data_IF_857248762611
#
_entry.id   IF_857248762611
#
_cell.length_a   1.000
_cell.length_b   1.000
_cell.length_c   1.000
_cell.angle_alpha   90.00
_cell.angle_beta   90.00
_cell.angle_gamma   90.00
#
_symmetry.space_group_name_H-M   'P 1'
#
loop_
_entity.id
_entity.type
_entity.pdbx_description
1 polymer ?
#
# COMPACT_ATOMS: atom_id res chain seq x y z
N UNK A 1 -16.03 18.48 -19.46
CA UNK A 1 -17.72 17.89 -18.67
C UNK A 1 -17.35 18.13 -17.47
N UNK A 2 -17.82 19.16 -16.80
CA UNK A 2 -17.57 19.30 -15.02
C UNK A 2 -18.60 18.39 -14.71
N UNK A 3 -17.96 17.51 -13.30
CA UNK A 3 -18.71 16.47 -13.11
C UNK A 3 -19.59 17.28 -12.32
N UNK A 4 -20.69 16.72 -12.10
CA UNK A 4 -21.96 17.89 -11.86
C UNK A 4 -22.06 17.55 -10.68
N UNK A 5 -22.37 18.87 -9.72
CA UNK A 5 -22.45 19.07 -7.68
C UNK A 5 -23.42 18.28 -7.23
N UNK A 6 -23.15 17.03 -8.10
CA UNK A 6 -24.52 16.03 -7.43
C UNK A 6 -23.53 15.12 -5.68
N UNK A 7 -22.38 15.11 -5.82
CA UNK A 7 -21.50 14.43 -4.43
C UNK A 7 -21.66 15.46 -3.34
N UNK A 8 -22.43 16.78 -3.33
CA UNK A 8 -22.05 17.27 -1.69
C UNK A 8 -23.04 17.79 -1.37
N UNK A 9 -24.10 17.31 -1.25
CA UNK A 9 -25.09 17.20 -0.14
C UNK A 9 -25.37 16.69 1.15
N UNK A 10 -24.91 17.80 1.79
CA UNK A 10 -23.99 17.83 3.41
C UNK A 10 -22.50 18.61 3.18
N UNK A 11 -22.65 19.82 4.43
CA UNK A 11 -21.43 20.52 4.81
C UNK A 11 -20.50 19.06 5.66
N UNK A 12 -18.96 19.19 4.99
CA UNK A 12 -18.53 18.09 5.77
C UNK A 12 -18.45 18.99 6.74
N UNK A 13 -18.38 17.60 8.06
CA UNK A 13 -18.13 17.78 9.60
C UNK A 13 -17.19 17.29 9.73
N UNK A 14 -15.87 18.58 9.87
CA UNK A 14 -14.34 18.41 10.07
C UNK A 14 -14.56 18.20 11.41
N UNK A 15 -14.90 18.87 12.17
CA UNK A 15 -14.92 18.35 13.58
C UNK A 15 -14.93 16.77 13.94
N UNK A 16 -15.97 16.44 13.58
CA UNK A 16 -16.68 14.48 13.78
C UNK A 16 -15.27 13.87 13.10
N UNK A 17 -15.00 14.39 11.83
CA UNK A 17 -13.66 13.85 10.76
C UNK A 17 -12.47 14.36 12.00
N UNK A 18 -11.72 15.26 12.41
CA UNK A 18 -10.86 15.41 13.15
C UNK A 18 -10.96 14.68 14.53
N UNK A 19 -11.84 14.37 14.99
CA UNK A 19 -12.45 13.44 16.36
C UNK A 19 -12.11 11.79 15.81
N UNK A 20 -12.36 11.33 14.42
CA UNK A 20 -12.11 9.98 14.05
C UNK A 20 -10.60 9.71 13.84
N UNK A 21 -10.24 10.72 12.97
CA UNK A 21 -8.91 10.78 12.82
C UNK A 21 -7.51 10.79 14.04
N UNK A 22 -8.31 11.13 15.19
CA UNK A 22 -7.38 11.85 16.46
C UNK A 22 -6.55 12.96 16.46
N UNK A 23 -7.17 14.00 15.29
CA UNK A 23 -6.50 15.38 15.42
C UNK A 23 -7.05 16.14 16.29
N UNK A 24 -8.62 15.56 16.69
CA UNK A 24 -9.20 16.34 17.51
C UNK A 24 -9.20 16.13 19.11
N UNK A 25 -8.49 15.79 20.28
CA UNK A 25 -9.04 15.35 21.76
C UNK A 25 -10.23 15.79 22.33
N UNK A 26 -10.50 15.30 23.14
CA UNK A 26 -11.31 15.41 24.39
C UNK A 26 -11.08 16.71 25.15
N UNK A 27 -9.91 17.38 25.46
CA UNK A 27 -9.55 18.53 26.08
C UNK A 27 -9.88 19.62 24.65
N UNK A 28 -9.64 19.23 23.62
CA UNK A 28 -9.92 20.45 21.90
C UNK A 28 -9.02 20.95 21.87
N UNK A 29 -7.59 20.45 21.91
CA UNK A 29 -6.50 20.42 21.76
C UNK A 29 -6.65 20.45 19.92
N UNK A 30 -6.24 20.85 19.01
CA UNK A 30 -5.69 20.22 17.85
C UNK A 30 -4.34 19.93 17.34
N UNK A 31 -4.31 18.68 16.19
CA UNK A 31 -2.86 18.55 15.59
C UNK A 31 -3.42 18.22 14.50
N UNK A 32 -2.37 17.63 13.29
CA UNK A 32 -2.48 17.79 12.05
C UNK A 32 -1.08 16.88 11.75
N UNK A 33 -1.00 15.76 10.66
CA UNK A 33 -0.21 14.60 10.35
C UNK A 33 -0.63 14.50 8.77
N UNK A 34 0.28 14.40 8.15
CA UNK A 34 0.37 13.85 6.64
C UNK A 34 -0.85 12.63 6.64
N UNK A 35 -0.80 11.84 7.62
CA UNK A 35 -1.21 10.35 7.80
C UNK A 35 -2.94 10.86 8.13
N UNK A 36 -3.62 11.82 8.99
CA UNK A 36 -4.47 11.98 9.48
C UNK A 36 -5.37 12.89 8.02
N UNK A 37 -4.65 13.63 7.21
CA UNK A 37 -5.12 14.36 5.99
C UNK A 37 -5.45 13.14 5.45
N UNK A 38 -4.55 12.36 5.09
CA UNK A 38 -4.99 10.92 4.19
C UNK A 38 -6.17 10.38 4.77
N UNK A 39 -6.36 9.83 5.80
CA UNK A 39 -7.29 9.23 6.38
C UNK A 39 -8.73 10.38 6.18
N UNK A 40 -8.72 11.52 6.77
CA UNK A 40 -9.81 12.30 6.58
C UNK A 40 -10.07 12.68 4.82
N UNK A 41 -9.25 12.50 4.15
CA UNK A 41 -9.73 12.47 2.42
C UNK A 41 -10.41 11.48 2.21
N UNK A 42 -9.55 9.97 2.67
CA UNK A 42 -10.34 8.74 2.38
C UNK A 42 -12.17 8.52 2.58
N UNK A 43 -12.38 9.01 4.40
CA UNK A 43 -13.78 9.42 4.70
C UNK A 43 -14.43 10.09 3.70
N UNK A 44 -14.05 11.33 3.43
CA UNK A 44 -14.65 12.39 2.27
C UNK A 44 -15.01 11.32 1.45
N UNK A 45 -14.33 10.83 0.71
CA UNK A 45 -14.32 10.09 -0.28
C UNK A 45 -14.80 9.12 -0.42
N UNK A 46 -14.94 8.02 0.96
CA UNK A 46 -16.03 6.84 1.04
C UNK A 46 -15.35 5.84 0.75
N UNK A 47 -15.47 4.67 2.00
CA UNK A 47 -15.31 3.50 2.03
C UNK A 47 -15.36 2.41 0.53
N UNK A 48 -16.43 2.73 0.31
CA UNK A 48 -17.44 1.94 -1.22
C UNK A 48 -16.60 2.47 -2.37
N UNK A 49 -16.27 4.20 -2.16
CA UNK A 49 -15.64 4.31 -3.39
C UNK A 49 -14.13 3.94 -3.51
N UNK A 50 -13.38 3.88 -2.85
CA UNK A 50 -11.86 3.81 -2.26
C UNK A 50 -11.95 1.79 -2.97
N UNK A 51 -12.91 1.19 -2.47
CA UNK A 51 -12.85 0.53 -3.24
C UNK A 51 -12.86 -0.38 -4.36
N UNK A 52 -14.47 -0.02 -4.77
CA UNK A 52 -14.52 0.47 -6.52
C UNK A 52 -13.50 0.89 -7.32
N UNK A 53 -12.70 1.74 -6.23
CA UNK A 53 -11.51 2.40 -7.31
C UNK A 53 -10.07 0.91 -7.53
N UNK A 54 -10.77 0.38 -6.52
CA UNK A 54 -10.02 -1.21 -6.65
C UNK A 54 -10.20 -1.91 -7.82
N UNK A 55 -11.62 -1.91 -7.78
CA UNK A 55 -12.03 -2.79 -8.46
C UNK A 55 -11.73 -1.88 -10.15
N UNK A 56 -12.00 -0.79 -10.22
CA UNK A 56 -11.64 -0.11 -11.52
C UNK A 56 -10.05 -0.50 -12.30
N UNK A 57 -9.25 -0.24 -11.14
CA UNK A 57 -8.02 -0.67 -11.97
C UNK A 57 -7.45 -2.19 -12.11
N UNK A 58 -8.15 -3.08 -11.46
CA UNK A 58 -8.11 -4.49 -12.01
C UNK A 58 -8.46 -4.85 -12.84
N UNK A 59 -9.97 -4.20 -13.64
CA UNK A 59 -10.50 -4.34 -14.34
C UNK A 59 -10.17 -3.99 -15.78
N UNK A 60 -8.90 -2.97 -15.72
CA UNK A 60 -8.24 -2.47 -16.91
C UNK A 60 -9.37 -1.45 -17.43
N UNK A 61 -9.90 -0.87 -16.70
CA UNK A 61 -10.79 0.60 -17.55
C UNK A 61 -10.59 1.70 -17.63
N UNK A 62 -10.83 2.50 -18.10
CA UNK A 62 -10.17 3.96 -18.99
C UNK A 62 -9.93 4.41 -17.54
N UNK A 63 -8.86 5.02 -17.41
CA UNK A 63 -8.38 5.97 -16.00
C UNK A 63 -7.94 5.10 -15.01
N UNK A 64 -7.39 3.66 -15.10
CA UNK A 64 -6.68 2.84 -14.36
C UNK A 64 -5.80 3.36 -13.61
N UNK A 65 -4.74 3.98 -14.21
CA UNK A 65 -3.51 4.72 -14.05
C UNK A 65 -4.23 5.81 -13.29
N UNK A 66 -4.63 6.69 -12.93
CA UNK A 66 -4.79 7.81 -12.59
C UNK A 66 -5.71 7.09 -10.77
N UNK A 67 -6.27 6.30 -10.85
CA UNK A 67 -6.70 5.77 -10.03
C UNK A 67 -5.64 5.21 -9.28
N UNK A 68 -4.68 4.38 -9.86
CA UNK A 68 -3.56 3.94 -8.78
C UNK A 68 -2.38 4.83 -8.62
N UNK A 69 -2.63 6.10 -8.92
CA UNK A 69 -1.78 7.13 -8.22
C UNK A 69 -2.25 7.66 -7.25
N UNK A 70 -4.04 7.82 -7.25
CA UNK A 70 -4.60 8.14 -6.38
C UNK A 70 -5.04 7.54 -5.12
N UNK A 71 -4.94 5.95 -5.48
CA UNK A 71 -4.79 5.08 -4.44
C UNK A 71 -3.10 5.08 -3.58
N UNK A 72 -2.38 5.41 -4.59
CA UNK A 72 -0.84 5.33 -4.25
C UNK A 72 -0.84 7.27 -3.09
N UNK A 73 -1.61 7.73 -3.62
CA UNK A 73 -1.29 9.24 -2.90
C UNK A 73 -1.93 8.92 -1.43
N UNK A 74 -2.86 8.22 -1.01
CA UNK A 74 -3.68 8.34 -0.19
C UNK A 74 -3.29 6.92 0.98
N UNK A 75 -2.71 5.66 0.25
CA UNK A 75 -3.32 4.39 0.92
C UNK A 75 -3.52 4.21 1.66
N UNK A 76 -5.15 4.04 1.24
CA UNK A 76 -6.69 4.12 2.03
C UNK A 76 -6.10 2.22 2.62
N UNK A 77 -6.40 2.06 3.65
CA UNK A 77 -6.07 0.59 4.24
C UNK A 77 -7.30 -0.64 3.47
N UNK A 78 -8.29 0.18 3.56
CA UNK A 78 -9.87 -0.51 2.81
C UNK A 78 -9.34 -1.02 1.22
N UNK A 79 -8.50 -0.07 0.26
CA UNK A 79 -8.13 -0.64 -0.80
C UNK A 79 -6.59 -1.77 -0.59
N UNK A 80 -6.25 -1.54 0.60
CA UNK A 80 -5.20 -2.72 0.81
C UNK A 80 -5.91 -4.02 0.91
N UNK A 81 -6.96 -3.89 1.76
CA UNK A 81 -8.09 -5.16 2.05
C UNK A 81 -8.56 -5.78 0.98
N UNK A 82 -8.86 -4.82 0.31
CA UNK A 82 -9.94 -5.39 -1.01
C UNK A 82 -8.44 -5.64 -2.36
N UNK A 83 -7.39 -5.47 -2.42
CA UNK A 83 -6.66 -5.96 -3.11
C UNK A 83 -6.50 -7.52 -2.60
N UNK A 84 -6.16 -7.87 -1.41
CA UNK A 84 -6.28 -9.12 -0.57
C UNK A 84 -7.09 -9.72 -1.14
N UNK A 85 -8.62 -9.27 -0.90
CA UNK A 85 -9.42 -9.81 -0.90
C UNK A 85 -9.67 -10.69 -2.48
N UNK A 86 -9.64 -9.61 -3.32
CA UNK A 86 -9.74 -10.00 -4.89
C UNK A 86 -8.59 -11.14 -4.87
N UNK A 87 -7.29 -11.07 -4.44
CA UNK A 87 -6.53 -12.10 -4.66
C UNK A 87 -7.12 -13.63 -3.97
N UNK A 88 -7.36 -13.49 -3.05
CA UNK A 88 -7.81 -14.95 -1.94
C UNK A 88 -8.90 -15.84 -2.93
N UNK A 89 -10.05 -14.65 -3.40
CA UNK A 89 -11.46 -14.91 -3.95
C UNK A 89 -11.06 -15.52 -5.18
N UNK A 90 -10.68 -14.35 -6.12
CA UNK A 90 -10.04 -14.76 -8.16
C UNK A 90 -9.52 -15.59 -7.99
N UNK A 91 -10.44 -16.33 -9.45
CA UNK A 91 -9.78 -17.63 -10.05
C UNK A 91 -8.97 -17.35 -11.36
N UNK A 92 -8.99 -16.70 -11.84
CA UNK A 92 -8.36 -15.64 -13.11
C UNK A 92 -6.75 -15.16 -12.55
N UNK A 93 -5.90 -15.71 -12.71
CA UNK A 93 -4.55 -15.48 -12.18
C UNK A 93 -4.09 -13.99 -12.63
N UNK A 94 -4.73 -13.53 -13.98
CA UNK A 94 -3.92 -12.06 -13.65
C UNK A 94 -4.37 -10.99 -13.48
N UNK A 95 -6.13 -11.07 -13.06
CA UNK A 95 -7.00 -10.42 -11.96
C UNK A 95 -6.25 -10.72 -10.11
N UNK A 96 -5.67 -11.82 -10.11
CA UNK A 96 -5.10 -12.31 -9.10
C UNK A 96 -3.70 -11.29 -9.04
N UNK A 97 -2.94 -11.20 -9.95
CA UNK A 97 -1.58 -10.59 -10.29
C UNK A 97 -2.08 -9.46 -9.95
N UNK A 98 -2.76 -8.56 -10.52
CA UNK A 98 -3.02 -6.73 -11.03
C UNK A 98 -3.54 -6.18 -9.23
N UNK A 99 -4.69 -7.20 -8.70
CA UNK A 99 -4.46 -6.92 -6.98
C UNK A 99 -3.16 -6.94 -6.26
N UNK A 100 -2.09 -8.46 -6.70
CA UNK A 100 -1.25 -7.98 -5.81
C UNK A 100 -0.07 -6.69 -5.99
N UNK A 101 0.01 -6.73 -7.54
CA UNK A 101 1.03 -5.08 -7.82
C UNK A 101 0.20 -3.72 -7.30
N UNK A 102 -1.38 -3.77 -7.62
CA UNK A 102 -1.85 -2.90 -6.32
C UNK A 102 -1.30 -2.47 -5.05
N UNK A 103 -1.71 -3.88 -4.56
CA UNK A 103 -1.37 -3.88 -3.27
C UNK A 103 0.02 -3.35 -2.71
N UNK A 104 1.02 -3.76 -3.92
CA UNK A 104 2.28 -3.03 -3.58
C UNK A 104 2.52 -1.61 -3.17
N UNK A 105 1.35 -0.54 -4.08
CA UNK A 105 1.26 0.75 -4.42
C UNK A 105 1.10 1.67 -3.17
N UNK A 106 -0.36 0.58 -2.19
CA UNK A 106 -1.19 1.17 -1.47
C UNK A 106 -0.61 0.17 -0.11
N UNK A 107 -0.19 -0.66 0.10
CA UNK A 107 0.09 -1.01 1.40
C UNK A 107 1.10 -0.15 2.41
N UNK A 108 1.05 -0.61 3.70
CA UNK A 108 1.70 -0.08 4.88
C UNK A 108 2.57 -1.32 5.35
N UNK A 109 2.93 -1.02 6.57
CA UNK A 109 3.51 -2.31 7.67
C UNK A 109 2.72 -3.11 7.59
N UNK A 110 1.22 -3.12 7.93
CA UNK A 110 0.11 -4.12 8.49
C UNK A 110 0.34 -5.08 7.36
N UNK A 111 0.49 -5.01 6.41
CA UNK A 111 0.80 -5.78 5.27
C UNK A 111 1.57 -6.83 5.27
N UNK A 112 2.34 -6.99 6.54
CA UNK A 112 3.82 -8.00 6.66
C UNK A 112 3.18 -9.20 6.86
N UNK A 113 2.33 -9.34 7.45
CA UNK A 113 2.08 -10.75 7.95
C UNK A 113 1.06 -11.84 6.67
N UNK A 114 1.11 -11.19 5.69
CA UNK A 114 0.76 -11.50 4.25
C UNK A 114 1.74 -11.72 3.35
N UNK A 115 2.73 -11.23 3.39
CA UNK A 115 3.71 -11.31 2.49
C UNK A 115 4.64 -12.72 2.07
N UNK A 116 4.75 -13.43 3.64
CA UNK A 116 5.28 -14.82 3.62
C UNK A 116 4.38 -15.96 2.70
N UNK A 117 3.09 -15.76 2.69
CA UNK A 117 2.28 -16.83 1.68
C UNK A 117 1.92 -16.41 0.49
N UNK A 118 1.83 -15.05 -0.06
CA UNK A 118 2.49 -14.74 -1.16
C UNK A 118 3.28 -14.72 -1.92
N UNK A 119 4.89 -14.99 -0.80
CA UNK A 119 5.44 -15.64 -1.54
C UNK A 119 5.86 -17.24 -2.15
N UNK A 120 5.11 -17.41 -1.36
CA UNK A 120 4.74 -18.95 -1.71
C UNK A 120 3.48 -19.74 -2.53
N UNK A 121 3.26 -18.54 -3.39
CA UNK A 121 2.28 -18.71 -3.97
C UNK A 121 2.76 -19.79 -4.56
N UNK A 122 1.51 -20.91 -5.31
CA UNK A 122 1.61 -21.17 -6.33
C UNK A 122 1.89 -20.18 -7.99
N UNK A 123 1.86 -19.12 -7.94
CA UNK A 123 1.99 -18.15 -9.54
C UNK A 123 3.50 -17.53 -9.12
N UNK A 124 4.00 -17.79 -10.29
CA UNK A 124 5.15 -16.97 -10.32
C UNK A 124 5.17 -15.56 -10.26
N UNK A 125 4.21 -14.65 -10.70
CA UNK A 125 3.47 -13.52 -10.57
C UNK A 125 3.25 -12.64 -9.97
N UNK A 126 2.61 -13.49 -8.89
CA UNK A 126 2.30 -13.06 -7.44
C UNK A 126 3.55 -13.32 -6.77
N UNK A 127 4.11 -14.26 -6.74
CA UNK A 127 5.83 -14.18 -6.03
C UNK A 127 6.43 -12.91 -6.63
N UNK A 128 6.43 -12.72 -7.52
CA UNK A 128 7.00 -11.32 -8.08
C UNK A 128 6.63 -10.18 -7.39
N UNK A 129 5.29 -9.77 -7.83
CA UNK A 129 5.02 -8.61 -7.21
C UNK A 129 4.86 -8.43 -5.49
N UNK A 130 5.08 -9.75 -5.04
CA UNK A 130 5.02 -9.78 -3.53
C UNK A 130 6.75 -9.37 -2.78
N UNK A 131 7.35 -9.87 -3.75
CA UNK A 131 8.78 -9.53 -3.28
C UNK A 131 9.27 -7.70 -3.62
N UNK A 132 8.15 -7.61 -4.49
CA UNK A 132 7.61 -5.96 -4.82
C UNK A 132 7.50 -4.68 -3.71
N UNK A 133 6.13 -5.84 -2.85
CA UNK A 133 6.06 -5.68 -1.57
C UNK A 133 7.23 -5.04 -0.60
N UNK A 134 7.68 -6.13 0.09
CA UNK A 134 8.96 -5.85 0.66
C UNK A 134 10.01 -4.40 0.00
N UNK A 135 10.48 -4.42 -1.34
CA UNK A 135 10.84 -3.30 -1.52
C UNK A 135 10.52 -1.80 -1.22
N UNK A 136 8.91 -1.91 -1.71
CA UNK A 136 8.43 -0.79 -1.37
C UNK A 136 8.35 -0.41 -0.14
N UNK A 137 7.99 -1.19 0.97
CA UNK A 137 7.97 -1.00 2.41
C UNK A 137 9.57 -0.37 3.07
N UNK A 138 10.66 -1.57 2.13
CA UNK A 138 12.10 -0.95 2.92
C UNK A 138 12.48 0.47 2.29
N UNK A 139 12.23 0.74 1.27
CA UNK A 139 12.50 2.44 0.40
C UNK A 139 11.40 3.34 0.88
N UNK A 140 10.73 3.40 1.07
CA UNK A 140 9.69 4.13 1.65
C UNK A 140 9.60 4.20 2.95
N UNK A 141 10.33 3.71 3.80
CA UNK A 141 10.88 3.61 5.34
C UNK A 141 9.69 3.43 6.02
N UNK A 142 8.50 2.55 5.19
CA UNK A 142 7.65 2.13 6.44
C UNK A 142 7.79 1.16 7.28
N UNK A 143 8.58 0.23 6.91
CA UNK A 143 8.79 -0.74 8.15
C UNK A 143 10.30 -0.99 8.05
N UNK A 144 10.93 -1.42 9.23
CA UNK A 144 12.55 -1.33 9.18
C UNK A 144 12.62 -2.44 8.65
N UNK A 145 14.42 -2.56 8.65
CA UNK A 145 15.44 -3.85 8.02
C UNK A 145 15.03 -5.32 8.95
N UNK A 146 14.99 -5.03 10.11
CA UNK A 146 15.29 -6.00 10.90
C UNK A 146 12.98 -6.87 11.46
N UNK A 147 12.29 -6.11 11.01
CA UNK A 147 11.19 -6.40 10.58
C UNK A 147 10.48 -7.26 9.40
N UNK A 148 11.75 -7.15 8.80
CA UNK A 148 11.84 -8.09 7.44
C UNK A 148 12.76 -9.00 7.16
N UNK A 149 13.36 -9.30 8.25
CA UNK A 149 14.35 -9.52 8.23
C UNK A 149 14.09 -11.78 7.55
N UNK A 150 12.97 -12.18 8.00
CA UNK A 150 12.71 -13.95 7.45
C UNK A 150 12.37 -13.74 6.10
N UNK A 151 11.68 -12.58 5.83
CA UNK A 151 11.12 -12.44 4.43
C UNK A 151 12.45 -12.08 3.26
N UNK A 152 13.33 -11.17 3.75
CA UNK A 152 14.52 -11.31 3.43
C UNK A 152 15.36 -12.76 3.01
N UNK A 153 15.53 -13.58 4.10
CA UNK A 153 16.25 -15.00 4.22
C UNK A 153 15.53 -15.72 3.39
N UNK A 154 14.12 -15.64 3.22
CA UNK A 154 13.02 -16.58 2.10
C UNK A 154 13.19 -16.21 0.98
N UNK A 155 13.58 -14.80 0.43
CA UNK A 155 13.71 -14.25 -0.22
C UNK A 155 15.19 -14.03 -1.26
N UNK A 156 16.12 -14.68 -0.68
CA UNK A 156 17.64 -14.74 -1.16
C UNK A 156 17.83 -16.20 -1.38
N UNK A 157 16.83 -16.83 -1.38
CA UNK A 157 16.78 -18.59 -1.31
C UNK A 157 15.75 -19.34 -2.23
N UNK A 158 15.03 -18.22 -2.64
CA UNK A 158 13.76 -18.31 -3.77
C UNK A 158 14.03 -18.83 -4.86
N UNK A 159 12.87 -19.95 -5.65
CA UNK A 159 13.28 -20.41 -6.97
C UNK A 159 13.48 -19.44 -7.98
N UNK A 160 12.05 -18.04 -7.77
CA UNK A 160 11.70 -17.46 -8.32
C UNK A 160 12.72 -16.15 -8.98
N UNK A 161 13.34 -16.79 -9.94
CA UNK A 161 14.21 -15.54 -10.66
C UNK A 161 14.08 -14.03 -10.50
N UNK A 162 13.02 -13.53 -10.23
CA UNK A 162 12.52 -12.36 -10.42
C UNK A 162 12.49 -11.99 -8.65
N UNK A 163 12.11 -12.59 -7.60
CA UNK A 163 12.35 -12.59 -6.02
C UNK A 163 14.17 -12.46 -6.24
N UNK A 164 14.93 -13.23 -6.46
CA UNK A 164 16.08 -13.13 -6.31
C UNK A 164 17.05 -11.97 -6.83
N UNK A 165 16.29 -11.36 -7.98
CA UNK A 165 16.92 -10.31 -8.50
C UNK A 165 16.21 -9.32 -7.19
N UNK A 166 15.33 -9.02 -6.88
CA UNK A 166 14.60 -8.33 -6.32
C UNK A 166 15.36 -7.97 -4.52
N UNK A 167 15.51 -9.15 -4.18
CA UNK A 167 16.46 -9.47 -3.10
C UNK A 167 18.08 -8.68 -3.11
N UNK A 168 18.58 -9.30 -4.08
CA UNK A 168 20.07 -8.33 -4.50
C UNK A 168 19.75 -6.85 -4.59
N UNK A 169 18.54 -6.05 -4.96
CA UNK A 169 18.54 -4.59 -5.45
C UNK A 169 18.20 -4.20 -3.65
N UNK A 170 17.68 -4.78 -3.08
CA UNK A 170 17.27 -4.49 -1.59
C UNK A 170 18.24 -4.31 -0.75
N UNK A 171 19.35 -5.54 -1.08
CA UNK A 171 20.50 -5.50 -0.52
C UNK A 171 21.65 -4.20 -0.86
N UNK A 172 21.23 -3.91 -1.75
CA UNK A 172 22.16 -3.33 -2.50
C UNK A 172 21.94 -1.76 -1.91
N UNK A 173 20.39 -1.67 -1.73
CA UNK A 173 19.96 -0.13 -1.61
C UNK A 173 20.12 0.11 0.28
N UNK A 174 19.97 -1.12 0.91
CA UNK A 174 20.61 -1.08 2.68
C UNK A 174 21.18 -1.04 2.81
N UNK A 175 22.30 -1.47 2.17
CA UNK A 175 23.92 -1.20 2.36
C UNK A 175 24.03 0.09 1.98
N UNK A 176 23.75 0.82 1.01
CA UNK A 176 24.01 1.92 0.60
C UNK A 176 23.43 3.31 1.49
N UNK A 177 22.29 2.89 2.09
CA UNK A 177 21.73 3.46 2.87
C UNK A 177 22.47 3.73 4.85
N UNK A 178 23.25 2.42 4.88
CA UNK A 178 23.65 2.22 5.99
C UNK A 178 25.04 2.93 5.89
N UNK A 179 26.08 2.88 4.88
CA UNK A 179 26.93 3.97 4.94
C UNK A 179 26.74 5.41 4.60
N UNK A 180 25.47 5.69 4.30
CA UNK A 180 25.14 7.10 4.13
C UNK A 180 24.73 7.62 5.61
N UNK A 181 24.33 6.67 6.30
CA UNK A 181 24.00 7.15 8.05
C UNK A 181 25.55 6.74 8.59
N UNK A 182 26.57 6.05 8.69
CA UNK A 182 27.67 5.98 8.94
C UNK A 182 28.33 7.20 9.12
N UNK A 183 28.33 8.02 7.61
CA UNK A 183 28.80 9.49 7.37
C UNK A 183 28.21 10.43 7.82
N UNK A 184 26.99 10.30 8.02
CA UNK A 184 25.62 11.54 8.99
C UNK A 184 26.20 11.49 10.14
N UNK A 185 26.78 10.95 11.05
CA UNK A 185 27.24 10.95 12.16
C UNK A 185 28.33 11.16 12.73
N UNK A 186 29.23 11.31 11.85
CA UNK A 186 30.62 11.55 11.94
C UNK A 186 30.57 13.58 11.59
#
# INVERSE_FOLDING_TARGET
MALSDGMNQGEIDWTAIARTVGALDEDGNEHGSSNDAREAIAMIIGLSNLRAAVDHYVSHKKGSELVRHVLWLLHPRCAMERCYEIYKNEEDSQTRRDAIELLRVVADSSVLPWIKGLLEDPDEGVQSWSAGLVDQLLWSDLVDPEDCEDLLKLMRNHSNKQVLERHSFIMEYLNKREEREKRAGQ
#
